data_IF_321747818349
#
_entry.id   IF_321747818349
#
_cell.length_a   1.000
_cell.length_b   1.000
_cell.length_c   1.000
_cell.angle_alpha   90.00
_cell.angle_beta   90.00
_cell.angle_gamma   90.00
#
_symmetry.space_group_name_H-M   'P 1'
#
loop_
_entity.id
_entity.type
_entity.pdbx_description
1 polymer ?
#
# COMPACT_ATOMS: atom_id res chain seq x y z
N UNK A 1 -9.45 -3.06 -21.58
CA UNK A 1 -8.39 -3.31 -22.34
C UNK A 1 -7.77 -4.12 -20.90
N UNK A 2 -7.08 -5.52 -20.29
CA UNK A 2 -5.97 -5.82 -19.15
C UNK A 2 -5.68 -4.73 -18.49
N UNK A 3 -5.29 -4.12 -17.21
CA UNK A 3 -4.44 -3.31 -16.78
C UNK A 3 -3.17 -4.53 -16.52
N UNK A 4 -2.46 -3.97 -16.00
CA UNK A 4 -0.63 -4.40 -15.32
C UNK A 4 -0.65 -3.70 -13.95
N UNK A 5 -0.83 -4.80 -12.86
CA UNK A 5 -0.63 -3.74 -11.64
C UNK A 5 -0.18 -4.55 -10.62
N UNK A 6 0.60 -3.51 -10.46
CA UNK A 6 2.02 -4.41 -9.38
C UNK A 6 1.23 -3.94 -8.02
N UNK A 7 1.71 -5.21 -7.03
CA UNK A 7 1.15 -5.35 -5.37
C UNK A 7 2.08 -5.41 -4.96
N UNK A 8 2.52 -4.62 -4.12
CA UNK A 8 3.55 -4.76 -2.42
C UNK A 8 2.97 -5.93 -1.42
N UNK A 9 3.78 -6.85 -0.59
CA UNK A 9 3.02 -7.12 0.06
C UNK A 9 1.61 -8.11 -0.47
N UNK A 10 1.99 -8.72 -1.48
CA UNK A 10 0.60 -9.84 -1.95
C UNK A 10 0.31 -10.88 -1.42
N UNK A 11 1.30 -12.06 -0.53
CA UNK A 11 1.31 -13.09 -0.05
C UNK A 11 -0.12 -13.34 0.87
N UNK A 12 -0.36 -12.32 1.60
CA UNK A 12 -1.21 -12.28 2.90
C UNK A 12 -2.63 -11.17 2.87
N UNK A 13 -2.97 -11.17 3.69
CA UNK A 13 -4.19 -10.16 4.27
C UNK A 13 -4.35 -9.11 3.17
N UNK A 14 -4.61 -7.88 2.83
CA UNK A 14 -5.01 -6.73 2.11
C UNK A 14 -4.48 -7.34 0.75
N UNK A 15 -2.83 -7.16 0.72
CA UNK A 15 -2.14 -7.63 -0.77
C UNK A 15 -2.40 -9.39 -0.96
N UNK A 16 -2.96 -10.02 -0.41
CA UNK A 16 -3.34 -11.34 -1.00
C UNK A 16 -5.12 -10.86 -1.83
N UNK A 17 -5.80 -10.76 -0.80
CA UNK A 17 -7.27 -10.44 -1.32
C UNK A 17 -7.44 -9.23 -2.78
N UNK A 18 -6.31 -7.97 -2.93
CA UNK A 18 -5.92 -7.22 -3.74
C UNK A 18 -5.12 -8.14 -5.06
N UNK A 19 -4.63 -8.99 -5.19
CA UNK A 19 -4.14 -9.77 -6.01
C UNK A 19 -5.48 -10.51 -6.86
N UNK A 20 -6.21 -11.43 -5.72
CA UNK A 20 -7.29 -12.38 -6.22
C UNK A 20 -8.46 -11.28 -7.35
N UNK A 21 -8.87 -10.34 -6.19
CA UNK A 21 -9.57 -9.44 -6.91
C UNK A 21 -9.59 -8.81 -8.24
N UNK A 22 -8.08 -8.37 -8.52
CA UNK A 22 -7.68 -8.08 -9.82
C UNK A 22 -7.87 -8.84 -10.73
N UNK A 23 -7.43 -10.18 -10.33
CA UNK A 23 -7.27 -11.22 -11.37
C UNK A 23 -8.68 -11.32 -11.80
N UNK A 24 -9.39 -11.60 -10.66
CA UNK A 24 -10.70 -11.86 -10.61
C UNK A 24 -11.66 -10.77 -12.36
N UNK A 25 -11.04 -10.08 -12.28
CA UNK A 25 -10.98 -8.84 -12.98
C UNK A 25 -10.67 -8.76 -14.46
N UNK A 26 -9.57 -9.95 -14.68
CA UNK A 26 -9.23 -10.18 -15.89
C UNK A 26 -7.50 -9.36 -15.69
N UNK A 27 -7.46 -8.58 -14.46
CA UNK A 27 -5.92 -7.67 -15.06
C UNK A 27 -4.88 -8.88 -14.45
N UNK A 28 -3.85 -8.40 -15.46
CA UNK A 28 -2.35 -8.95 -14.98
C UNK A 28 -2.06 -8.32 -13.56
N UNK A 29 -1.45 -9.34 -12.78
CA UNK A 29 -1.12 -8.98 -11.72
C UNK A 29 0.45 -9.41 -11.11
N UNK A 30 1.26 -8.40 -10.72
CA UNK A 30 2.77 -8.42 -10.33
C UNK A 30 2.62 -8.65 -8.49
N UNK A 31 2.81 -9.31 -7.81
CA UNK A 31 2.74 -9.94 -6.69
C UNK A 31 4.48 -9.83 -6.19
N UNK A 32 4.67 -8.83 -5.10
CA UNK A 32 5.71 -9.14 -4.45
C UNK A 32 5.62 -9.46 -3.01
N UNK A 33 6.68 -10.52 -2.53
CA UNK A 33 6.48 -10.66 -0.80
C UNK A 33 7.91 -11.11 -0.94
N UNK A 34 8.51 -11.04 0.68
CA UNK A 34 9.61 -11.87 1.15
C UNK A 34 10.08 -13.43 0.23
N UNK A 35 8.63 -13.98 0.30
CA UNK A 35 8.83 -15.66 0.05
C UNK A 35 7.12 -15.72 -0.59
N UNK A 36 8.08 -16.89 -1.42
CA UNK A 36 6.97 -17.02 -2.65
C UNK A 36 5.83 -16.87 -1.87
N UNK A 37 4.32 -16.20 -3.08
CA UNK A 37 3.07 -16.85 -2.83
C UNK A 37 2.55 -18.30 -3.41
N UNK A 38 1.60 -18.74 -2.90
CA UNK A 38 0.49 -20.30 -2.92
C UNK A 38 -0.46 -19.60 -4.11
N UNK A 39 -0.60 -18.71 -4.47
CA UNK A 39 -1.50 -17.77 -5.89
C UNK A 39 -1.15 -18.75 -7.09
N UNK A 40 -1.90 -19.55 -7.62
CA UNK A 40 -1.43 -19.81 -9.08
C UNK A 40 -2.71 -19.51 -10.01
N UNK A 41 -2.30 -18.42 -10.72
CA UNK A 41 -3.45 -18.07 -11.82
C UNK A 41 -2.34 -17.82 -12.91
N UNK A 42 -2.49 -17.93 -14.43
CA UNK A 42 -2.29 -17.55 -15.56
C UNK A 42 -1.50 -16.30 -15.79
N UNK A 43 -2.41 -15.29 -15.04
CA UNK A 43 -2.18 -14.27 -15.20
C UNK A 43 -1.73 -13.15 -13.68
N UNK A 44 -0.75 -14.08 -12.91
CA UNK A 44 0.05 -14.07 -11.70
C UNK A 44 1.43 -13.95 -12.00
N UNK A 45 1.81 -13.13 -11.78
CA UNK A 45 3.50 -12.94 -11.40
C UNK A 45 3.60 -13.25 -10.26
N UNK A 46 4.59 -13.97 -9.72
CA UNK A 46 4.99 -13.82 -8.18
C UNK A 46 6.64 -13.50 -8.90
N UNK A 47 6.76 -12.70 -7.39
CA UNK A 47 8.65 -12.30 -7.29
C UNK A 47 8.70 -12.52 -5.75
N UNK A 48 9.84 -12.88 -5.28
CA UNK A 48 10.62 -12.71 -3.94
C UNK A 48 11.60 -11.50 -3.62
N UNK A 49 10.83 -10.79 -3.37
CA UNK A 49 11.85 -9.32 -3.23
C UNK A 49 11.56 -8.29 -1.91
N UNK A 50 12.22 -8.41 -0.94
CA UNK A 50 12.13 -7.31 0.01
C UNK A 50 12.08 -6.28 -0.66
N UNK A 51 11.41 -5.85 0.28
CA UNK A 51 10.78 -3.90 -0.54
C UNK A 51 11.73 -3.14 -0.17
N UNK A 52 12.61 -3.32 1.45
CA UNK A 52 13.71 -2.45 0.93
C UNK A 52 14.98 -2.46 0.35
N UNK A 53 15.12 -4.17 -0.23
CA UNK A 53 16.31 -3.73 -0.99
C UNK A 53 16.17 -2.85 -2.22
N UNK A 54 16.98 -2.03 -2.57
CA UNK A 54 17.12 -1.02 -3.63
C UNK A 54 17.36 -2.37 -5.16
N UNK A 55 18.39 -2.89 -4.99
CA UNK A 55 18.66 -4.00 -5.86
C UNK A 55 17.97 -4.62 -6.40
N UNK A 56 16.97 -5.43 -5.58
CA UNK A 56 15.57 -6.52 -5.65
C UNK A 56 14.94 -5.85 -6.44
N UNK A 57 14.29 -4.47 -5.99
CA UNK A 57 13.28 -3.53 -6.39
C UNK A 57 13.95 -3.23 -7.83
N UNK A 58 14.95 -2.41 -7.80
CA UNK A 58 15.34 -2.33 -9.42
C UNK A 58 15.07 -3.75 -10.74
N UNK A 59 15.58 -4.96 -10.18
CA UNK A 59 15.77 -5.94 -10.67
C UNK A 59 14.15 -5.94 -11.13
N UNK A 60 13.39 -6.44 -10.27
CA UNK A 60 12.19 -6.44 -10.30
C UNK A 60 11.31 -5.71 -11.69
N UNK A 61 11.21 -4.71 -11.12
CA UNK A 61 10.75 -3.46 -12.16
C UNK A 61 11.33 -3.94 -13.15
N UNK A 62 12.90 -3.57 -13.40
CA UNK A 62 13.29 -4.24 -14.92
C UNK A 62 13.01 -5.64 -15.56
N UNK A 63 12.67 -6.44 -14.76
CA UNK A 63 12.38 -7.85 -15.31
C UNK A 63 10.47 -7.33 -15.66
N UNK A 64 10.46 -6.16 -15.26
CA UNK A 64 8.38 -6.58 -15.50
C UNK A 64 8.76 -5.81 -16.90
N UNK A 65 9.49 -4.72 -17.30
CA UNK A 65 9.62 -3.91 -18.39
C UNK A 65 10.01 -4.59 -19.59
N UNK A 66 10.65 -5.07 -19.10
CA UNK A 66 11.49 -6.25 -20.34
C UNK A 66 10.47 -7.33 -20.84
N UNK A 67 9.07 -8.06 -20.09
CA UNK A 67 8.83 -9.13 -20.58
C UNK A 67 7.46 -8.08 -20.88
N UNK A 68 6.75 -7.35 -19.77
CA UNK A 68 5.62 -7.06 -20.16
C UNK A 68 5.54 -5.42 -20.64
N UNK A 69 6.43 -4.49 -20.56
CA UNK A 69 7.08 -3.12 -20.68
C UNK A 69 5.86 -2.18 -20.27
N UNK A 70 5.13 -2.47 -19.60
CA UNK A 70 4.49 -1.42 -18.65
C UNK A 70 3.77 -2.14 -17.38
N UNK A 71 3.58 -0.86 -16.48
CA UNK A 71 2.98 -1.31 -14.92
C UNK A 71 1.89 0.00 -15.06
N UNK A 72 0.51 -0.07 -14.74
CA UNK A 72 -0.24 1.03 -15.18
C UNK A 72 -0.92 1.37 -13.63
N UNK A 73 -0.81 0.36 -12.46
CA UNK A 73 -1.23 0.68 -11.33
C UNK A 73 -0.09 0.18 -10.26
N UNK A 74 0.13 0.90 -9.22
CA UNK A 74 0.81 0.08 -8.30
C UNK A 74 0.55 0.53 -6.53
N UNK A 75 0.30 -0.75 -6.43
CA UNK A 75 -0.81 -0.81 -4.68
C UNK A 75 0.62 -0.72 -4.13
N UNK A 76 1.41 -0.41 -3.05
CA UNK A 76 2.01 -0.18 -2.31
C UNK A 76 1.31 -0.59 -0.36
N UNK A 77 1.50 -1.88 -0.65
CA UNK A 77 0.73 -2.23 0.21
C UNK A 77 1.56 -2.86 1.18
N UNK A 78 2.62 -3.21 1.06
CA UNK A 78 3.74 -4.28 1.63
C UNK A 78 3.60 -3.00 3.09
N UNK A 79 3.50 -3.55 4.42
CA UNK A 79 3.57 -2.93 5.66
C UNK A 79 3.87 -3.56 6.73
N UNK A 80 4.54 -3.16 7.86
CA UNK A 80 5.12 -3.78 8.83
C UNK A 80 4.16 -2.80 10.32
N UNK A 81 3.44 -3.10 11.25
CA UNK A 81 2.95 -2.45 12.62
C UNK A 81 3.92 -3.33 14.01
N UNK A 82 4.01 -2.51 14.41
CA UNK A 82 4.65 -2.67 16.30
C UNK A 82 3.54 -2.20 17.45
N UNK A 83 2.92 -2.40 17.92
CA UNK A 83 2.39 -2.00 19.04
C UNK A 83 3.20 -2.37 20.32
N UNK A 84 4.04 -0.71 20.70
CA UNK A 84 4.96 -0.93 21.74
C UNK A 84 5.08 0.99 22.87
N UNK A 85 4.96 0.94 23.82
CA UNK A 85 5.42 2.09 24.37
C UNK A 85 6.66 2.58 23.83
N UNK A 86 6.51 4.20 23.29
CA UNK A 86 7.83 4.70 22.64
C UNK A 86 8.97 4.19 23.36
N UNK A 87 9.14 4.57 25.04
CA UNK A 87 10.21 4.44 26.28
C UNK A 87 10.68 2.81 26.06
N UNK A 88 9.97 1.77 25.50
CA UNK A 88 10.14 0.24 25.48
C UNK A 88 10.46 -0.38 24.01
N UNK A 89 10.73 0.37 23.04
CA UNK A 89 10.53 0.26 21.70
C UNK A 89 12.10 0.11 21.11
N UNK A 90 12.89 -0.84 21.13
CA UNK A 90 14.00 -0.72 20.42
C UNK A 90 14.50 -0.78 18.87
N UNK A 91 15.43 0.49 18.77
CA UNK A 91 15.71 1.33 17.31
C UNK A 91 15.77 0.45 16.37
N UNK A 92 16.24 -1.05 16.73
CA UNK A 92 15.71 -2.16 15.52
C UNK A 92 14.81 -2.51 15.00
N UNK A 93 13.94 -2.10 15.86
CA UNK A 93 11.93 -2.00 15.16
C UNK A 93 11.78 -0.90 14.70
N UNK A 94 12.27 0.09 14.91
CA UNK A 94 12.10 1.70 14.44
C UNK A 94 12.45 1.45 13.00
N UNK A 95 13.72 1.27 12.92
CA UNK A 95 14.70 0.85 11.86
C UNK A 95 14.28 0.03 10.89
N UNK A 96 13.55 -1.21 11.24
CA UNK A 96 12.78 -2.03 10.08
C UNK A 96 11.54 -1.46 9.99
N UNK A 97 10.63 -0.92 10.74
CA UNK A 97 9.45 -0.26 10.06
C UNK A 97 9.90 0.61 9.22
N UNK A 98 10.49 1.69 9.48
CA UNK A 98 10.76 2.65 8.35
C UNK A 98 11.28 2.02 7.01
N UNK A 99 12.31 0.91 7.13
CA UNK A 99 12.81 -0.01 6.23
C UNK A 99 11.49 -0.46 5.14
N UNK A 100 11.06 -1.15 5.94
CA UNK A 100 9.56 -1.54 5.13
C UNK A 100 8.58 -0.52 4.73
N UNK A 101 8.30 0.00 5.69
CA UNK A 101 7.50 0.83 5.20
C UNK A 101 7.45 2.46 4.27
N UNK A 102 8.52 3.11 4.68
CA UNK A 102 8.84 3.98 4.06
C UNK A 102 10.20 4.32 2.86
N UNK A 103 11.22 3.40 3.24
CA UNK A 103 12.09 3.54 1.99
C UNK A 103 11.57 2.42 0.39
N UNK A 104 10.73 1.29 1.44
CA UNK A 104 10.25 0.17 0.39
C UNK A 104 9.28 0.99 -0.34
N UNK A 105 8.17 2.36 0.28
CA UNK A 105 7.20 2.93 -0.66
C UNK A 105 8.26 3.53 -1.65
N UNK A 106 9.16 4.34 -0.98
CA UNK A 106 9.85 5.08 -1.89
C UNK A 106 10.61 4.48 -2.91
N UNK A 107 11.29 3.49 -2.85
CA UNK A 107 11.52 2.71 -3.79
C UNK A 107 11.00 2.15 -4.82
N UNK A 108 10.00 2.00 -4.52
CA UNK A 108 8.73 1.11 -5.99
C UNK A 108 8.25 2.34 -6.67
N UNK A 109 7.47 3.16 -5.71
CA UNK A 109 7.29 4.96 -6.58
C UNK A 109 8.27 5.31 -7.51
N UNK A 110 9.49 5.58 -6.91
CA UNK A 110 10.58 5.53 -8.14
C UNK A 110 10.93 5.05 -8.80
N UNK A 111 11.02 3.56 -8.99
CA UNK A 111 11.31 2.81 -10.01
C UNK A 111 10.15 2.82 -11.11
N UNK A 112 9.22 2.53 -10.31
CA UNK A 112 7.81 2.14 -11.48
C UNK A 112 7.09 3.34 -11.86
N UNK A 113 7.63 4.56 -11.53
CA UNK A 113 7.17 5.96 -11.75
C UNK A 113 7.77 6.24 -13.28
N UNK A 114 9.08 5.84 -13.30
CA UNK A 114 10.04 5.73 -14.14
C UNK A 114 9.46 4.87 -15.63
N UNK A 115 8.81 4.05 -15.51
CA UNK A 115 8.24 3.36 -16.47
C UNK A 115 6.78 3.91 -16.90
N UNK A 116 6.25 4.72 -15.90
CA UNK A 116 4.95 5.22 -16.44
C UNK A 116 4.60 6.97 -16.69
N UNK A 117 6.40 7.15 -16.41
CA UNK A 117 6.45 8.61 -17.46
C UNK A 117 7.02 8.16 -18.69
N UNK A 118 7.16 7.45 -19.01
CA UNK A 118 7.40 7.11 -20.72
C UNK A 118 5.99 6.66 -21.27
N UNK A 119 5.02 6.78 -20.88
CA UNK A 119 3.23 6.43 -21.60
C UNK A 119 2.50 7.70 -20.98
N UNK A 120 2.98 8.70 -19.88
CA UNK A 120 2.56 9.42 -19.79
C UNK A 120 1.23 9.29 -18.90
N UNK A 121 1.65 8.14 -18.22
CA UNK A 121 0.01 7.49 -17.69
C UNK A 121 0.49 6.45 -16.41
N UNK A 122 -0.25 6.69 -15.32
CA UNK A 122 -0.28 5.72 -14.29
C UNK A 122 -1.33 6.04 -12.80
N UNK A 123 -0.93 5.10 -11.95
CA UNK A 123 -1.80 5.20 -10.96
C UNK A 123 -1.09 4.80 -10.16
N UNK A 124 -1.02 5.48 -8.87
CA UNK A 124 -0.26 4.82 -7.61
C UNK A 124 -1.03 5.31 -6.34
N UNK A 125 -0.99 4.10 -5.42
CA UNK A 125 -1.98 4.06 -4.07
C UNK A 125 -0.94 3.57 -3.49
N UNK A 126 -0.54 4.63 -2.46
CA UNK A 126 -0.18 3.81 -1.57
C UNK A 126 -0.66 3.48 0.14
N UNK A 127 -0.30 2.79 0.88
CA UNK A 127 -1.14 2.56 2.10
C UNK A 127 -0.74 3.55 3.45
N UNK A 128 -1.52 4.47 3.42
CA UNK A 128 -1.47 5.17 5.24
C UNK A 128 -2.21 4.04 6.30
N UNK A 129 -3.05 4.64 7.27
CA UNK A 129 -3.60 3.75 8.32
C UNK A 129 -4.20 5.08 9.27
N UNK A 130 -5.73 4.46 9.46
CA UNK A 130 -6.27 5.81 10.43
C UNK A 130 -5.74 6.02 11.88
N UNK A 131 -4.36 5.32 12.10
CA UNK A 131 -3.64 5.56 13.78
C UNK A 131 -2.40 7.02 13.34
N UNK A 132 -2.66 7.14 11.90
CA UNK A 132 -2.16 8.88 11.87
C UNK A 132 -2.99 9.98 12.50
N UNK A 133 -4.00 10.07 12.19
CA UNK A 133 -5.10 11.17 12.39
C UNK A 133 -5.80 10.60 13.96
N UNK A 134 -5.92 9.52 14.30
CA UNK A 134 -6.16 8.91 15.65
C UNK A 134 -5.11 9.02 16.61
N UNK A 135 -3.69 9.36 16.29
CA UNK A 135 -2.59 9.53 17.47
C UNK A 135 -2.91 8.00 18.40
N UNK A 136 -3.32 7.05 18.10
CA UNK A 136 -3.45 5.65 18.81
C UNK A 136 -2.17 5.46 19.90
N UNK A 137 -2.48 4.75 21.23
CA UNK A 137 -1.58 4.97 21.74
C UNK A 137 -0.62 3.89 21.42
N UNK A 138 0.91 3.39 22.05
CA UNK A 138 1.77 2.50 21.62
C UNK A 138 2.41 2.43 20.37
N UNK A 139 1.38 3.08 19.41
CA UNK A 139 1.44 2.92 17.44
C UNK A 139 2.49 4.00 17.43
N UNK A 140 3.08 5.18 18.29
CA UNK A 140 3.84 5.64 17.62
C UNK A 140 4.88 5.67 16.86
N UNK A 141 5.85 4.90 16.70
CA UNK A 141 6.55 4.53 15.19
C UNK A 141 6.33 4.26 13.95
N UNK A 142 5.16 3.16 14.50
CA UNK A 142 4.38 2.73 12.83
C UNK A 142 3.61 4.06 12.52
N UNK A 143 2.75 4.72 13.48
CA UNK A 143 2.04 5.86 13.10
C UNK A 143 3.30 6.97 12.51
N UNK A 144 4.41 7.30 13.06
CA UNK A 144 5.11 8.06 12.27
C UNK A 144 5.40 7.68 10.56
N UNK A 145 5.96 6.49 11.12
CA UNK A 145 5.74 5.73 9.12
C UNK A 145 5.14 6.24 8.84
N UNK A 146 4.00 5.82 8.56
CA UNK A 146 2.59 6.33 7.98
C UNK A 146 2.59 7.69 7.81
N UNK A 147 2.61 8.53 8.52
CA UNK A 147 2.61 9.99 8.56
C UNK A 147 3.66 10.35 7.47
N UNK A 148 4.63 9.64 7.63
CA UNK A 148 5.83 9.93 6.40
C UNK A 148 5.72 9.59 4.73
N UNK A 149 5.07 8.36 4.36
CA UNK A 149 4.50 7.59 3.66
C UNK A 149 2.85 8.49 3.36
N UNK A 150 2.10 9.40 3.93
CA UNK A 150 1.27 10.41 3.75
C UNK A 150 2.10 11.52 3.18
N UNK A 151 2.52 12.51 3.91
CA UNK A 151 3.46 13.78 3.48
C UNK A 151 4.14 13.54 2.09
N UNK A 152 4.84 12.10 2.05
CA UNK A 152 5.64 11.62 0.20
C UNK A 152 4.16 11.40 -0.56
N UNK A 153 3.38 10.85 -0.47
CA UNK A 153 2.68 10.78 -1.24
C UNK A 153 2.21 12.52 -1.74
N UNK A 154 1.51 12.99 -0.82
CA UNK A 154 1.39 14.53 -0.98
C UNK A 154 2.23 15.10 -2.35
N UNK A 155 3.91 14.92 -1.68
CA UNK A 155 4.63 15.84 -2.76
C UNK A 155 5.26 15.07 -3.63
N UNK A 156 4.78 13.96 -3.67
CA UNK A 156 5.14 13.24 -4.81
C UNK A 156 3.82 12.90 -6.23
N UNK A 157 2.91 13.34 -5.93
CA UNK A 157 1.63 14.01 -6.28
C UNK A 157 1.79 15.17 -6.95
N UNK A 158 2.38 16.12 -6.32
CA UNK A 158 2.85 17.43 -7.57
C UNK A 158 3.62 17.26 -8.17
N UNK A 159 5.03 16.62 -7.65
CA UNK A 159 6.24 16.12 -8.79
C UNK A 159 5.15 15.37 -10.34
N UNK A 160 4.57 14.50 -9.85
CA UNK A 160 4.07 13.54 -11.15
C UNK A 160 3.13 14.55 -11.89
N UNK A 161 2.20 15.45 -11.11
CA UNK A 161 1.14 16.17 -11.91
C UNK A 161 0.96 16.34 -13.13
N UNK A 162 2.01 17.16 -13.51
CA UNK A 162 1.90 17.35 -15.23
C UNK A 162 2.19 16.08 -15.89
N UNK A 163 2.37 15.10 -15.26
CA UNK A 163 3.34 14.15 -16.10
C UNK A 163 1.77 13.06 -16.81
N UNK A 164 0.77 12.92 -15.95
CA UNK A 164 -0.51 12.24 -16.19
C UNK A 164 -0.56 11.15 -15.35
N UNK A 165 0.29 10.84 -14.41
CA UNK A 165 0.17 10.13 -13.13
C UNK A 165 -0.33 11.10 -11.58
N UNK A 166 -1.08 9.60 -11.14
CA UNK A 166 -1.93 10.32 -10.03
C UNK A 166 -1.02 9.28 -8.84
N UNK A 167 -0.64 10.30 -7.71
CA UNK A 167 -0.27 9.79 -6.41
C UNK A 167 -1.53 9.91 -5.32
N UNK A 168 -1.83 8.89 -4.87
CA UNK A 168 -3.06 8.95 -3.43
C UNK A 168 -2.61 7.87 -2.63
N UNK A 169 -3.37 8.18 -1.60
CA UNK A 169 -3.21 7.13 -0.19
C UNK A 169 -4.53 6.86 0.54
N UNK A 170 -4.34 5.60 0.48
CA UNK A 170 -5.91 4.28 1.58
C UNK A 170 -5.20 4.43 2.55
N UNK A 171 -5.82 4.77 3.42
CA UNK A 171 -5.62 4.84 5.29
C UNK A 171 -7.00 3.90 5.92
N UNK A 172 -6.66 2.77 5.86
CA UNK A 172 -7.83 1.06 6.12
C UNK A 172 -7.66 2.14 7.76
N UNK A 173 -9.19 1.56 8.08
CA UNK A 173 -8.85 1.01 9.31
C UNK A 173 -8.49 -0.42 10.11
N UNK A 174 -8.67 -1.05 11.30
CA UNK A 174 -8.64 -2.15 11.39
C UNK A 174 -9.49 -3.22 10.64
N UNK A 175 -8.79 -3.99 9.74
CA UNK A 175 -9.21 -5.49 9.23
C UNK A 175 -8.94 -6.30 10.05
N UNK A 176 -9.55 -7.62 10.10
CA UNK A 176 -9.32 -8.74 10.20
C UNK A 176 -8.18 -9.89 9.32
N UNK A 177 -6.73 -9.16 10.13
CA UNK A 177 -5.65 -9.68 9.73
C UNK A 177 -4.58 -10.28 9.96
N UNK A 178 -3.80 -10.74 9.97
CA UNK A 178 -2.35 -11.17 10.60
C UNK A 178 -2.03 -9.40 11.69
N UNK A 179 -1.87 -8.30 10.65
CA UNK A 179 -1.64 -7.21 11.23
C UNK A 179 -2.09 -6.84 12.30
N UNK A 180 -2.91 -7.34 12.84
CA UNK A 180 -3.79 -6.76 14.16
C UNK A 180 -4.07 -7.90 15.08
N UNK A 181 -3.66 -9.18 14.81
CA UNK A 181 -3.65 -10.19 16.02
C UNK A 181 -3.37 -9.95 16.95
N UNK A 182 -2.16 -8.95 17.26
CA UNK A 182 -1.95 -8.93 18.67
C UNK A 182 -2.41 -8.19 19.81
N UNK A 183 -3.55 -7.45 18.74
CA UNK A 183 -4.15 -6.65 19.52
C UNK A 183 -5.37 -7.06 20.15
N UNK A 184 -5.79 -6.55 21.81
CA UNK A 184 -6.82 -6.95 22.54
C UNK A 184 -7.56 -6.35 21.92
N UNK A 185 -8.90 -7.43 21.79
CA UNK A 185 -10.29 -6.81 21.62
C UNK A 185 -10.69 -5.41 22.01
N UNK A 186 -10.54 -5.77 23.46
CA UNK A 186 -11.14 -3.90 23.90
C UNK A 186 -10.43 -3.06 23.25
N UNK A 187 -9.15 -2.76 22.69
CA UNK A 187 -8.42 -2.10 22.25
C UNK A 187 -9.20 -1.42 20.37
N UNK A 188 -9.31 -2.73 19.75
CA UNK A 188 -9.92 -2.88 18.85
C UNK A 188 -11.71 -2.11 19.12
N UNK A 189 -12.15 -2.63 19.82
CA UNK A 189 -13.34 -1.89 20.18
C UNK A 189 -13.30 -0.64 20.28
N UNK A 190 -12.45 -0.08 21.12
CA UNK A 190 -12.13 1.17 21.42
C UNK A 190 -11.73 1.89 20.35
N UNK A 191 -11.38 1.54 19.31
CA UNK A 191 -10.74 2.36 18.18
C UNK A 191 -12.07 2.58 17.28
N UNK A 192 -12.78 1.35 17.37
CA UNK A 192 -13.82 1.17 16.36
C UNK A 192 -15.16 1.99 16.86
N UNK A 193 -14.98 1.95 18.01
CA UNK A 193 -16.20 3.38 18.48
C UNK A 193 -15.61 4.87 17.97
N UNK A 194 -14.06 4.92 17.95
CA UNK A 194 -13.83 6.44 17.05
C UNK A 194 -14.20 6.77 15.98
N UNK A 195 -15.08 5.70 15.14
CA UNK A 195 -14.99 5.74 13.86
C UNK A 195 -16.42 6.02 13.65
N UNK A 196 -16.70 7.03 12.40
CA UNK A 196 -18.27 7.30 12.76
C UNK A 196 -19.15 6.64 11.82
N UNK A 197 -18.51 5.23 11.27
CA UNK A 197 -18.90 3.64 10.82
C UNK A 197 -18.42 2.78 11.62
N UNK A 198 -19.15 2.35 13.00
CA UNK A 198 -19.01 1.93 13.84
C UNK A 198 -18.99 0.05 13.71
N UNK A 199 -17.90 -0.10 12.72
CA UNK A 199 -17.87 -1.60 12.25
C UNK A 199 -16.49 -1.85 11.59
N UNK A 200 -15.66 -2.90 12.26
CA UNK A 200 -14.52 -3.14 11.17
C UNK A 200 -14.23 -2.97 10.39
N UNK A 201 -13.40 -2.58 9.73
CA UNK A 201 -13.48 -2.47 7.80
C UNK A 201 -12.79 -4.01 7.43
N UNK A 202 -13.53 -3.94 5.97
CA UNK A 202 -13.44 -5.22 5.35
C UNK A 202 -12.82 -4.69 4.16
N UNK A 203 -12.38 -5.88 3.62
CA UNK A 203 -11.39 -6.11 2.37
C UNK A 203 -11.98 -5.08 1.04
N UNK A 204 -13.68 -5.52 0.66
CA UNK A 204 -14.43 -4.97 0.12
C UNK A 204 -14.18 -3.07 -0.05
N UNK A 205 -14.28 -2.68 1.65
CA UNK A 205 -14.07 -1.06 1.61
C UNK A 205 -12.44 -0.49 1.41
N UNK A 206 -11.47 -1.51 1.34
CA UNK A 206 -10.31 -1.04 0.67
C UNK A 206 -10.20 -0.95 -0.80
N UNK A 207 -10.68 -2.19 -1.53
CA UNK A 207 -10.66 -2.42 -2.84
C UNK A 207 -11.26 -1.09 -3.60
N UNK A 208 -12.57 -1.00 -3.24
CA UNK A 208 -13.65 0.30 -3.77
C UNK A 208 -12.91 1.51 -3.69
N UNK A 209 -12.57 2.15 -2.71
CA UNK A 209 -11.59 3.15 -2.79
C UNK A 209 -9.83 3.17 -3.61
N UNK A 210 -9.87 1.89 -3.63
CA UNK A 210 -8.84 1.72 -4.55
C UNK A 210 -9.39 1.83 -5.84
N UNK A 211 -10.32 1.19 -6.44
CA UNK A 211 -11.23 1.35 -7.38
C UNK A 211 -11.14 2.75 -8.32
N UNK A 212 -11.69 3.39 -7.43
CA UNK A 212 -12.17 4.90 -7.07
C UNK A 212 -10.97 5.65 -7.85
N UNK A 213 -9.30 5.62 -6.76
CA UNK A 213 -8.32 5.89 -6.98
C UNK A 213 -7.71 5.51 -8.23
N UNK A 214 -7.72 4.24 -8.95
CA UNK A 214 -7.46 3.77 -10.20
C UNK A 214 -8.06 4.23 -11.36
N UNK A 215 -9.53 4.39 -11.31
CA UNK A 215 -10.32 4.56 -12.52
C UNK A 215 -9.64 5.58 -13.60
N UNK A 216 -10.22 5.31 -14.58
CA UNK A 216 -9.52 6.10 -15.45
C UNK A 216 -9.90 8.19 -15.28
N UNK A 217 -11.57 8.04 -15.36
CA UNK A 217 -12.08 9.00 -14.70
C UNK A 217 -11.82 10.24 -13.36
N UNK A 218 -11.10 9.34 -12.53
CA UNK A 218 -10.12 9.85 -11.46
C UNK A 218 -9.13 10.64 -12.09
N UNK A 219 -8.81 10.83 -13.02
CA UNK A 219 -7.61 11.83 -13.34
C UNK A 219 -7.05 13.02 -12.65
N UNK A 220 -7.98 13.64 -12.28
CA UNK A 220 -8.22 14.88 -11.31
C UNK A 220 -8.14 14.80 -9.98
N UNK A 221 -8.02 13.48 -9.54
CA UNK A 221 -8.23 13.32 -8.18
C UNK A 221 -6.38 12.65 -7.71
N UNK A 222 -5.40 13.80 -6.94
CA UNK A 222 -4.33 13.45 -6.88
C UNK A 222 -3.64 13.69 -5.59
N UNK A 223 -2.87 13.34 -4.53
CA UNK A 223 -2.54 14.20 -3.77
C UNK A 223 -3.44 13.29 -2.13
N UNK A 224 -4.27 12.99 -2.17
CA UNK A 224 -5.35 12.70 -1.82
C UNK A 224 -4.89 11.41 -0.76
N UNK A 225 -5.47 11.80 0.46
CA UNK A 225 -4.99 10.49 2.12
C UNK A 225 -6.48 10.26 1.87
N UNK A 226 -7.23 8.99 1.89
CA UNK A 226 -8.65 9.00 2.24
C UNK A 226 -8.69 8.29 3.45
N UNK A 227 -9.14 8.14 4.42
CA UNK A 227 -9.04 7.20 5.41
C UNK A 227 -10.08 6.90 5.62
N UNK A 228 -10.66 5.48 6.07
CA UNK A 228 -12.01 4.57 6.28
C UNK A 228 -12.60 4.88 7.20
N UNK A 229 -13.72 4.11 7.33
CA UNK A 229 -14.68 4.51 9.00
C UNK A 229 -14.98 5.66 8.94
N UNK A 230 -15.33 7.32 8.30
CA UNK A 230 -15.20 8.38 8.86
C UNK A 230 -14.16 8.89 10.00
N UNK A 231 -13.26 8.55 9.67
CA UNK A 231 -11.52 9.03 10.80
C UNK A 231 -11.16 10.48 9.86
N UNK A 232 -11.06 11.30 10.32
CA UNK A 232 -10.26 12.87 9.86
C UNK A 232 -9.93 12.98 11.08
#
# INVERSE_FOLDING_TARGET
MARHILITGARKGIGRYLCEYYLGKGDVVFGCSRTASDLNHEHYHDFAVDVSDEKAVQHMVHSIRKSHKRIDVLLNNAGIASMNATMLTPLKTVENIFRTNVFGTFLFCREVSKLMLSKRSGRIVNFATVATPLRLEGEAVYAASKAAVENFTQVFAKELGPTGITVNAVGPTPIKTDLIRGVSEEKIEQLVARQCVPRLGEFADVSNVIDFFIDPGSDFVTGQVMYLGGVF
#
